data_IF_963790195580
#
_entry.id   IF_963790195580
#
_cell.length_a   1.000
_cell.length_b   1.000
_cell.length_c   1.000
_cell.angle_alpha   90.00
_cell.angle_beta   90.00
_cell.angle_gamma   90.00
#
_symmetry.space_group_name_H-M   'P 1'
#
loop_
_entity.id
_entity.type
_entity.pdbx_description
1 polymer ?
#
# COMPACT_ATOMS: atom_id res chain seq x y z
N UNK A 1 3.91 16.34 -1.31
CA UNK A 1 4.92 15.06 -1.90
C UNK A 1 3.87 14.06 -0.78
N UNK A 2 3.44 12.88 -1.27
CA UNK A 2 2.56 12.01 -0.74
C UNK A 2 3.87 11.17 0.51
N UNK A 3 3.15 11.57 1.73
CA UNK A 3 3.62 10.64 2.57
C UNK A 3 3.29 9.37 3.23
N UNK A 4 4.11 8.35 3.41
CA UNK A 4 3.05 6.66 3.74
C UNK A 4 4.21 6.04 4.60
N UNK A 5 3.25 5.92 5.78
CA UNK A 5 4.15 4.77 6.32
C UNK A 5 3.01 3.65 5.96
N UNK A 6 4.05 2.11 6.34
CA UNK A 6 4.14 1.14 5.17
C UNK A 6 4.38 0.11 6.75
N UNK A 7 3.70 -0.86 7.03
CA UNK A 7 3.84 -2.30 7.79
C UNK A 7 3.22 -3.09 7.47
N UNK A 8 4.08 -4.62 7.48
CA UNK A 8 3.28 -6.00 7.32
C UNK A 8 3.90 -6.93 6.33
N UNK A 9 3.49 -7.63 5.76
CA UNK A 9 4.35 -8.53 4.75
C UNK A 9 4.84 -7.89 3.41
N UNK A 10 4.24 -7.12 2.81
CA UNK A 10 4.50 -6.79 1.42
C UNK A 10 5.17 -5.55 1.82
N UNK A 11 5.64 -4.94 3.38
CA UNK A 11 6.64 -3.45 3.10
C UNK A 11 7.56 -3.05 2.19
N UNK A 12 8.70 -4.22 2.22
CA UNK A 12 9.86 -3.71 1.45
C UNK A 12 9.33 -3.85 0.33
N UNK A 13 8.60 -4.58 -0.96
CA UNK A 13 8.25 -4.43 -2.04
C UNK A 13 7.38 -3.17 -2.12
N UNK A 14 6.10 -2.76 -1.64
CA UNK A 14 5.84 -1.33 -1.60
C UNK A 14 6.85 -0.32 -1.16
N UNK A 15 7.43 -0.16 -0.24
CA UNK A 15 8.42 1.07 -0.21
C UNK A 15 9.27 1.30 -1.23
N UNK A 16 9.99 -0.11 -2.14
CA UNK A 16 10.72 0.09 -3.37
C UNK A 16 9.59 0.53 -4.64
N UNK A 17 8.23 0.21 -4.47
CA UNK A 17 7.15 0.88 -5.52
C UNK A 17 7.39 2.55 -5.04
N UNK A 18 6.98 2.92 -3.66
CA UNK A 18 7.13 4.33 -3.39
C UNK A 18 8.12 5.36 -3.56
N UNK A 19 8.96 4.83 -3.20
CA UNK A 19 10.23 5.58 -3.51
C UNK A 19 10.71 5.74 -4.91
N UNK A 20 10.60 4.91 -5.75
CA UNK A 20 11.01 5.42 -7.36
C UNK A 20 9.84 5.91 -7.73
N UNK A 21 8.50 6.20 -7.13
CA UNK A 21 7.47 7.24 -7.65
C UNK A 21 7.65 8.65 -6.73
N UNK A 22 8.61 8.87 -5.75
CA UNK A 22 8.90 9.96 -5.39
C UNK A 22 8.21 10.23 -4.18
N UNK A 23 7.10 9.52 -3.24
CA UNK A 23 6.65 9.21 -2.01
C UNK A 23 7.87 9.35 -1.26
N UNK A 24 7.50 9.94 -0.29
CA UNK A 24 8.06 9.91 1.25
C UNK A 24 8.03 8.63 2.65
N UNK A 25 9.03 7.69 3.01
CA UNK A 25 8.62 7.21 3.42
C UNK A 25 8.51 7.51 5.17
N UNK A 26 7.59 7.53 5.73
CA UNK A 26 8.22 7.98 6.94
C UNK A 26 7.24 7.06 8.22
N UNK A 27 8.63 6.98 9.51
CA UNK A 27 8.26 5.91 10.39
C UNK A 27 8.57 4.12 9.63
N UNK A 28 9.89 4.35 9.01
CA UNK A 28 10.50 3.20 8.53
C UNK A 28 10.74 1.86 9.62
N UNK A 29 10.51 0.78 9.67
CA UNK A 29 10.61 -0.72 10.57
C UNK A 29 12.51 -0.06 10.67
N UNK A 30 13.04 -0.77 11.40
CA UNK A 30 14.27 -0.85 11.40
C UNK A 30 14.60 -2.06 10.16
N UNK A 31 14.29 -2.87 9.72
CA UNK A 31 14.11 -3.88 8.52
C UNK A 31 14.14 -2.84 7.28
N UNK A 32 13.66 -1.83 7.39
CA UNK A 32 12.95 -1.19 6.02
C UNK A 32 14.34 -0.14 5.89
N UNK A 33 15.00 0.03 7.39
CA UNK A 33 15.96 1.43 7.34
C UNK A 33 16.97 0.95 7.14
N UNK A 34 17.53 -0.62 6.96
CA UNK A 34 18.37 -1.31 7.03
C UNK A 34 18.49 -1.35 5.14
N UNK A 35 17.64 -2.29 4.98
CA UNK A 35 17.20 -2.22 3.32
C UNK A 35 17.47 -1.17 2.20
N UNK A 36 17.36 -0.16 2.45
CA UNK A 36 16.74 1.10 1.71
C UNK A 36 18.20 2.02 2.21
N UNK A 37 18.82 2.24 3.09
CA UNK A 37 20.07 2.89 3.91
C UNK A 37 19.21 4.62 4.39
N UNK A 38 18.08 4.35 4.96
CA UNK A 38 17.89 5.67 5.60
C UNK A 38 18.45 5.96 6.68
N UNK A 39 19.24 6.87 6.84
CA UNK A 39 19.82 7.81 7.77
C UNK A 39 18.71 7.87 9.07
N UNK A 40 19.95 8.05 10.42
CA UNK A 40 19.13 8.32 11.54
C UNK A 40 18.20 9.75 11.58
N UNK A 41 19.38 10.47 10.69
CA UNK A 41 18.37 12.31 10.76
C UNK A 41 17.19 11.86 9.64
N UNK A 42 16.97 11.12 8.98
CA UNK A 42 15.98 10.69 8.00
C UNK A 42 14.29 10.18 8.54
N UNK A 43 15.29 10.40 10.12
CA UNK A 43 14.13 9.64 10.76
C UNK A 43 12.98 10.13 11.22
N UNK A 44 11.43 10.49 10.48
CA UNK A 44 10.69 11.45 10.90
C UNK A 44 9.52 10.96 12.16
N UNK A 45 10.32 10.39 13.16
CA UNK A 45 9.41 9.76 14.12
C UNK A 45 8.10 10.46 14.56
N UNK A 46 8.37 11.82 14.76
CA UNK A 46 7.41 12.45 15.02
C UNK A 46 6.62 13.10 14.28
N UNK A 47 6.16 13.08 12.99
CA UNK A 47 5.96 13.52 12.26
C UNK A 47 4.44 12.63 11.38
N UNK A 48 3.70 12.95 11.34
CA UNK A 48 2.16 12.06 11.33
C UNK A 48 1.97 11.58 9.31
N UNK A 49 1.84 10.78 8.97
CA UNK A 49 2.02 10.39 7.46
C UNK A 49 1.10 10.50 7.02
N UNK A 50 0.91 11.13 5.71
CA UNK A 50 -0.70 10.87 4.85
C UNK A 50 -1.10 10.06 4.85
N UNK A 51 -0.63 8.77 4.78
CA UNK A 51 -1.13 7.84 4.78
C UNK A 51 -0.59 6.88 5.53
N UNK A 52 -1.61 5.58 5.81
CA UNK A 52 -1.17 4.20 6.78
C UNK A 52 -1.33 3.19 6.06
N UNK A 53 -0.48 2.15 5.57
CA UNK A 53 -0.40 0.99 4.35
C UNK A 53 -0.29 -0.12 5.56
N UNK A 54 -0.95 -1.04 5.78
CA UNK A 54 -0.65 -2.44 6.43
C UNK A 54 -1.39 -3.33 5.81
N UNK A 55 -1.17 -4.77 6.02
CA UNK A 55 -2.12 -5.41 5.46
C UNK A 55 -3.02 -5.73 5.87
N UNK A 56 -4.25 -6.28 5.34
CA UNK A 56 -5.53 -7.35 5.30
C UNK A 56 -5.29 -8.02 6.54
N UNK A 57 -6.43 -8.10 6.94
CA UNK A 57 -6.02 -9.80 7.88
C UNK A 57 -6.16 -10.53 7.80
N UNK A 58 -6.65 -10.59 6.68
CA UNK A 58 -6.43 -12.45 5.65
C UNK A 58 -5.55 -12.26 5.05
N UNK A 59 -4.54 -11.07 5.12
CA UNK A 59 -3.18 -11.20 4.70
C UNK A 59 -2.43 -11.36 2.93
N UNK A 60 -3.94 -11.30 2.14
CA UNK A 60 -4.52 -11.26 0.97
C UNK A 60 -4.30 -10.26 0.57
N UNK A 61 -3.25 -8.82 0.87
CA UNK A 61 -3.80 -7.37 0.37
C UNK A 61 -3.16 -6.66 1.37
N UNK A 62 -3.47 -5.49 1.13
CA UNK A 62 -3.36 -4.16 2.10
C UNK A 62 -4.74 -3.15 1.99
N UNK A 63 -4.68 -2.60 3.17
CA UNK A 63 -5.52 -1.18 3.28
C UNK A 63 -4.83 -0.40 3.75
N UNK A 64 -5.05 0.63 2.55
CA UNK A 64 -4.76 1.98 2.46
C UNK A 64 -5.75 2.96 4.15
N UNK A 65 -5.33 4.06 4.40
CA UNK A 65 -5.99 4.71 5.37
C UNK A 65 -4.82 6.31 5.71
N UNK A 66 -6.29 6.87 5.76
CA UNK A 66 -5.79 8.21 6.08
C UNK A 66 -6.33 9.26 5.77
N UNK A 67 -5.55 10.47 4.81
CA UNK A 67 -6.11 11.49 3.65
C UNK A 67 -6.75 10.89 2.26
N UNK A 68 -7.77 11.07 2.52
CA UNK A 68 -8.55 10.83 1.10
C UNK A 68 -7.91 11.41 -0.23
N UNK A 69 -7.25 12.64 0.14
CA UNK A 69 -7.40 13.11 -1.01
C UNK A 69 -5.91 12.53 -1.78
N UNK A 70 -5.00 12.04 -1.21
CA UNK A 70 -3.85 11.29 -2.03
C UNK A 70 -4.16 9.95 -2.21
N UNK A 71 -5.38 9.23 -2.12
CA UNK A 71 -5.80 8.19 -2.60
C UNK A 71 -5.37 7.25 -4.00
N UNK A 72 -5.96 8.26 -4.78
CA UNK A 72 -5.68 8.23 -6.21
C UNK A 72 -4.39 8.35 -6.37
N UNK A 73 -3.57 9.08 -6.24
CA UNK A 73 -2.00 8.33 -6.29
C UNK A 73 -1.69 7.15 -6.24
N UNK A 74 -1.87 6.60 -4.87
CA UNK A 74 -1.52 5.10 -4.57
C UNK A 74 -2.51 3.88 -5.80
N UNK A 75 -3.55 4.45 -5.98
CA UNK A 75 -4.07 3.62 -6.95
C UNK A 75 -3.62 3.86 -8.15
N UNK A 76 -3.07 5.01 -9.00
CA UNK A 76 -2.49 5.09 -9.86
C UNK A 76 -0.89 4.15 -10.01
N UNK A 77 -0.39 4.57 -8.98
CA UNK A 77 0.85 3.74 -9.04
C UNK A 77 0.79 1.90 -8.86
N UNK A 78 -0.27 1.61 -7.89
CA UNK A 78 -0.18 0.14 -8.13
C UNK A 78 -1.17 0.04 -9.40
N UNK A 79 -1.96 0.11 -9.35
CA UNK A 79 -2.80 -0.32 -11.54
C UNK A 79 -1.02 -0.14 -12.26
N UNK A 80 -0.51 0.53 -12.39
CA UNK A 80 0.46 0.70 -13.36
C UNK A 80 1.89 -0.72 -12.95
N UNK A 81 1.48 -1.39 -11.82
CA UNK A 81 2.80 -2.13 -11.68
C UNK A 81 1.47 -3.69 -11.45
N UNK A 82 0.73 -3.45 -10.77
CA UNK A 82 -0.07 -4.90 -10.60
C UNK A 82 -0.81 -5.32 -11.47
N UNK A 83 -0.93 -6.21 -12.13
CA UNK A 83 -2.19 -6.11 -14.02
C UNK A 83 -3.43 -6.53 -13.04
N UNK A 84 -3.39 -7.52 -11.67
CA UNK A 84 -4.07 -8.05 -11.10
C UNK A 84 -5.47 -7.67 -9.87
N UNK A 85 -4.49 -6.74 -9.74
CA UNK A 85 -5.16 -6.15 -8.38
C UNK A 85 -6.34 -5.64 -8.39
N UNK A 86 -7.13 -5.70 -7.21
CA UNK A 86 -8.70 -5.70 -7.18
C UNK A 86 -8.43 -4.43 -5.68
N UNK A 87 -9.28 -2.85 -6.11
CA UNK A 87 -9.46 -2.21 -5.42
C UNK A 87 -10.67 -1.97 -5.23
N UNK A 88 -10.96 -1.68 -3.77
CA UNK A 88 -12.25 -1.95 -3.29
C UNK A 88 -12.20 -0.72 -2.43
N UNK A 89 -13.47 0.13 -1.99
CA UNK A 89 -13.75 1.30 -1.25
C UNK A 89 -13.61 2.58 -2.09
N UNK A 90 -13.21 2.56 -3.12
CA UNK A 90 -12.99 3.63 -4.57
C UNK A 90 -14.02 4.76 -4.89
N UNK A 91 -15.23 3.94 -4.89
CA UNK A 91 -16.04 4.63 -5.62
C UNK A 91 -16.34 6.13 -6.14
N UNK A 92 -16.18 7.04 -4.74
CA UNK A 92 -16.29 7.80 -4.47
C UNK A 92 -15.31 9.07 -4.91
N UNK A 93 -14.17 8.31 -5.35
CA UNK A 93 -12.67 8.93 -6.13
C UNK A 93 -13.30 9.36 -7.74
N UNK A 94 -13.47 8.17 -8.32
CA UNK A 94 -14.19 8.07 -9.92
C UNK A 94 -15.38 9.30 -9.94
N UNK A 95 -16.06 9.00 -9.21
CA UNK A 95 -17.49 10.14 -9.22
C UNK A 95 -17.42 11.21 -9.42
N UNK A 96 -16.23 12.07 -9.10
CA UNK A 96 -15.90 13.24 -9.15
C UNK A 96 -15.15 13.80 -10.62
N UNK A 97 -14.63 13.20 -11.12
CA UNK A 97 -13.70 13.75 -12.20
C UNK A 97 -14.49 12.81 -13.70
N UNK A 98 -15.53 12.10 -13.87
CA UNK A 98 -15.51 11.41 -15.33
C UNK A 98 -16.98 12.58 -15.34
N UNK A 99 -16.29 13.48 -16.14
CA UNK A 99 -16.79 14.58 -17.19
C UNK A 99 -16.93 15.95 -16.75
N UNK A 100 -15.93 16.91 -17.62
CA UNK A 100 -15.67 18.18 -16.99
C UNK A 100 -16.75 19.10 -17.46
N UNK A 101 -17.55 18.33 -18.72
CA UNK A 101 -18.72 19.05 -19.11
C UNK A 101 -20.08 18.43 -18.36
N UNK A 102 -20.56 17.91 -17.66
CA UNK A 102 -22.01 17.63 -16.96
C UNK A 102 -21.82 18.56 -16.01
N UNK A 103 -22.29 19.77 -15.93
CA UNK A 103 -22.64 20.72 -14.49
C UNK A 103 -23.74 19.77 -13.68
N UNK A 104 -23.33 18.73 -13.15
CA UNK A 104 -24.38 18.02 -12.12
C UNK A 104 -24.67 19.16 -11.19
N UNK A 105 -25.46 19.54 -11.05
CA UNK A 105 -25.33 20.05 -9.64
C UNK A 105 -25.90 19.36 -8.42
N UNK A 106 -24.58 19.27 -7.77
CA UNK A 106 -24.52 18.47 -6.69
C UNK A 106 -25.68 18.92 -5.67
N UNK A 107 -26.52 17.58 -5.65
CA UNK A 107 -27.73 17.72 -4.65
C UNK A 107 -27.36 17.52 -3.20
N UNK A 108 -27.74 18.41 -2.10
CA UNK A 108 -26.97 18.79 -0.53
C UNK A 108 -27.13 16.95 -0.20
N UNK A 109 -27.62 16.15 -0.57
CA UNK A 109 -27.11 14.53 -0.14
C UNK A 109 -26.13 13.96 -0.76
N UNK A 110 -25.63 14.11 -2.04
CA UNK A 110 -24.30 13.58 -2.07
C UNK A 110 -23.67 14.67 -1.54
N UNK A 111 -23.71 15.41 -1.13
CA UNK A 111 -22.30 16.50 -0.02
C UNK A 111 -22.56 15.43 1.46
N UNK A 112 -24.02 15.59 2.04
CA UNK A 112 -24.13 14.95 3.25
C UNK A 112 -23.41 13.41 3.28
N UNK A 113 -23.48 13.06 2.42
CA UNK A 113 -23.27 11.02 2.06
C UNK A 113 -21.60 11.24 1.74
N UNK A 114 -20.75 12.44 1.21
CA UNK A 114 -19.47 12.76 1.43
C UNK A 114 -19.09 12.95 2.62
N UNK A 115 -19.90 13.97 3.49
CA UNK A 115 -19.15 14.44 4.78
C UNK A 115 -19.78 13.48 5.81
N UNK A 116 -20.25 12.24 5.37
CA UNK A 116 -20.49 11.17 6.62
C UNK A 116 -19.70 10.03 6.12
N UNK A 117 -19.43 10.04 5.06
CA UNK A 117 -18.38 8.89 4.64
C UNK A 117 -16.86 9.38 4.73
N UNK A 118 -16.36 10.79 5.28
CA UNK A 118 -15.54 10.95 5.25
C UNK A 118 -14.82 10.27 6.82
N UNK A 119 -15.26 10.11 7.73
CA UNK A 119 -15.18 9.20 8.59
C UNK A 119 -14.70 7.97 8.43
N UNK A 120 -13.86 7.49 8.10
CA UNK A 120 -13.19 6.17 8.08
C UNK A 120 -12.91 5.75 6.73
N UNK A 121 -13.00 6.48 5.76
CA UNK A 121 -12.82 6.36 4.30
C UNK A 121 -11.44 5.11 4.05
N UNK A 122 -11.60 4.15 3.90
CA UNK A 122 -10.28 3.10 3.26
C UNK A 122 -10.47 2.71 2.19
N UNK A 123 -9.10 2.38 1.31
CA UNK A 123 -9.21 1.51 0.03
C UNK A 123 -8.56 0.17 0.68
N UNK A 124 -9.24 -0.65 0.30
CA UNK A 124 -8.88 -2.36 0.43
C UNK A 124 -8.41 -2.80 -1.28
N UNK A 125 -7.32 -3.25 -1.01
CA UNK A 125 -6.38 -3.76 -2.17
C UNK A 125 -6.24 -4.97 -2.17
N UNK A 126 -6.83 -5.93 -2.56
CA UNK A 126 -6.50 -6.98 -2.85
C UNK A 126 -5.19 -7.45 -4.07
N UNK A 127 -4.34 -8.72 -3.41
CA UNK A 127 -3.43 -8.61 -4.41
C UNK A 127 -3.19 -10.49 -4.68
N UNK A 128 -4.13 -10.98 -5.77
CA UNK A 128 -3.74 -12.11 -6.80
C UNK A 128 -2.74 -12.45 -6.90
N UNK A 129 -2.54 -13.33 -7.75
CA UNK A 129 -0.97 -14.67 -8.47
C UNK A 129 -0.74 -13.62 -8.72
N UNK A 130 -0.51 -12.85 -9.57
CA UNK A 130 -0.09 -12.18 -10.33
C UNK A 130 0.86 -11.35 -9.72
N UNK A 131 0.24 -10.28 -8.99
CA UNK A 131 0.27 -9.27 -8.36
C UNK A 131 1.58 -9.79 -7.10
N UNK A 132 1.49 -10.72 -6.16
CA UNK A 132 2.35 -11.27 -5.35
C UNK A 132 3.33 -11.87 -5.94
N UNK A 133 3.07 -12.34 -6.99
CA UNK A 133 4.35 -12.76 -7.84
C UNK A 133 5.21 -11.40 -8.02
N UNK A 134 4.65 -10.58 -8.64
CA UNK A 134 5.30 -9.38 -9.09
C UNK A 134 6.06 -8.13 -7.75
N UNK A 135 4.98 -8.58 -7.27
CA UNK A 135 5.71 -8.20 -5.44
C UNK A 135 6.75 -8.93 -4.40
N UNK A 136 6.63 -10.14 -4.73
CA UNK A 136 8.45 -10.99 -4.80
C UNK A 136 9.16 -10.56 -5.46
N UNK A 137 9.16 -10.15 -7.00
CA UNK A 137 9.88 -9.83 -8.05
C UNK A 137 10.69 -8.37 -7.73
N UNK A 138 10.15 -7.38 -7.33
CA UNK A 138 10.41 -5.83 -6.81
C UNK A 138 11.16 -6.44 -5.55
N UNK A 139 10.71 -6.98 -4.60
CA UNK A 139 11.16 -7.70 -3.27
C UNK A 139 12.70 -8.26 -3.45
N UNK A 140 12.92 -8.59 -4.54
CA UNK A 140 14.28 -9.63 -4.76
C UNK A 140 15.32 -8.07 -5.00
N UNK A 141 14.74 -7.46 -5.88
CA UNK A 141 15.54 -6.67 -5.88
C UNK A 141 16.14 -5.95 -5.30
N UNK A 142 15.52 -5.92 -3.77
CA UNK A 142 16.39 -5.10 -2.66
C UNK A 142 16.58 -5.51 -2.13
N UNK A 143 16.51 -7.23 -1.40
CA UNK A 143 17.02 -8.10 -0.88
C UNK A 143 16.88 -9.88 -1.27
N UNK A 144 17.29 -10.61 -1.18
CA UNK A 144 17.31 -11.70 -1.24
C UNK A 144 16.30 -12.68 -0.74
N UNK A 145 15.08 -13.18 -1.54
CA UNK A 145 13.78 -13.85 -0.94
C UNK A 145 13.88 -15.32 -1.72
N UNK A 146 12.98 -16.18 -0.67
CA UNK A 146 12.49 -17.09 -1.26
C UNK A 146 11.36 -16.74 -2.64
N UNK A 147 11.54 -17.63 -3.45
CA UNK A 147 9.91 -17.88 -4.55
C UNK A 147 8.89 -17.98 -3.70
N UNK A 148 7.46 -17.19 -4.42
CA UNK A 148 6.30 -17.43 -3.74
C UNK A 148 6.35 -16.83 -2.19
N UNK A 149 7.12 -16.04 -1.97
CA UNK A 149 7.49 -15.37 -0.71
C UNK A 149 6.00 -14.55 0.16
N UNK A 150 5.55 -13.97 -0.49
CA UNK A 150 4.04 -13.37 -0.40
C UNK A 150 2.94 -14.21 -0.57
N UNK A 151 3.09 -15.13 -1.38
CA UNK A 151 2.42 -16.42 -1.27
C UNK A 151 2.14 -17.44 0.13
N UNK A 152 3.48 -17.50 0.51
CA UNK A 152 3.67 -18.67 1.38
C UNK A 152 3.16 -17.63 2.88
N UNK A 153 3.54 -16.37 2.67
CA UNK A 153 3.19 -15.92 4.05
C UNK A 153 2.04 -15.46 4.13
N UNK A 154 1.24 -14.95 3.10
CA UNK A 154 -0.13 -14.95 3.39
C UNK A 154 -0.93 -16.01 3.53
N UNK A 155 -0.28 -17.27 3.97
CA UNK A 155 -0.80 -18.52 4.38
C UNK A 155 -1.21 -18.61 6.41
N UNK A 156 -0.29 -17.63 6.68
CA UNK A 156 0.07 -17.44 8.11
C UNK A 156 0.80 -18.81 8.62
N UNK A 157 0.59 -18.66 10.28
CA UNK A 157 1.00 -20.53 10.90
C UNK A 157 2.19 -20.23 10.88
N UNK A 158 2.45 -21.73 10.80
CA UNK A 158 3.54 -22.80 10.52
C UNK A 158 4.78 -22.10 8.90
N UNK A 159 3.16 -22.10 8.26
CA UNK A 159 4.04 -22.07 6.65
C UNK A 159 4.69 -20.34 7.01
N UNK A 160 4.33 -19.33 7.47
CA UNK A 160 4.71 -17.89 7.19
C UNK A 160 6.22 -17.56 7.95
N UNK A 161 5.99 -18.85 9.08
CA UNK A 161 7.78 -19.04 10.02
C UNK A 161 8.85 -20.02 9.33
N UNK A 162 7.91 -20.79 8.25
CA UNK A 162 9.03 -22.06 7.62
C UNK A 162 9.35 -20.42 6.78
N UNK A 163 8.95 -19.88 6.29
CA UNK A 163 9.73 -18.39 5.16
C UNK A 163 10.81 -17.95 5.77
N UNK A 164 10.25 -17.36 7.08
CA UNK A 164 10.82 -16.46 7.91
C UNK A 164 12.47 -17.65 8.36
N UNK A 165 12.37 -18.78 8.34
CA UNK A 165 13.89 -19.42 8.70
C UNK A 165 14.44 -19.72 7.29
N UNK A 166 13.57 -19.75 6.16
CA UNK A 166 14.31 -20.08 4.67
C UNK A 166 15.10 -19.26 4.34
N UNK A 167 14.50 -17.76 4.41
CA UNK A 167 14.92 -16.65 4.12
C UNK A 167 16.38 -16.02 4.81
N UNK A 168 16.90 -16.40 6.26
CA UNK A 168 17.96 -16.48 6.88
C UNK A 168 18.89 -17.45 6.39
N UNK A 169 18.79 -17.81 5.72
CA UNK A 169 19.94 -18.66 4.58
C UNK A 169 20.16 -18.96 3.43
N UNK A 170 19.62 -17.81 3.13
CA UNK A 170 20.15 -17.16 1.56
C UNK A 170 21.22 -15.82 2.01
#
# INVERSE_FOLDING_TARGET
>A
MVSVRIRGIYSTALTKIFLDRGFEIIQPSEIIRERFGFADEDIKEEVEPNLYVHDRMDRQGIIVRGDGIYYEEIIKVLRLILDDAIFRGSLQASLGIMHPQIQVRESSLLQMIRASNMIGERIDIEFPGLSKRRLDEIRNTVTPTVSGHHYYKACGGRISMMVDIAERML
#
